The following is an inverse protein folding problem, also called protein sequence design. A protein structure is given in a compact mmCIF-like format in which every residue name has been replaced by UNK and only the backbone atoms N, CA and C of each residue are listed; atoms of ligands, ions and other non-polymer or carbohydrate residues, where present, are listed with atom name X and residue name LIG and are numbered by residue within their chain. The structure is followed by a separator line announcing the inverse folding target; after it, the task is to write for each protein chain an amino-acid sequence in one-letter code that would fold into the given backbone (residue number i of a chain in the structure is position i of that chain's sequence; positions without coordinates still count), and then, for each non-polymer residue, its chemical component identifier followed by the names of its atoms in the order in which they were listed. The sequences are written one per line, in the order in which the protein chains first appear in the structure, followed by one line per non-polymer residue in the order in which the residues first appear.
data_IF_248871803578
#
_entry.id   IF_248871803578
#
_cell.length_a   1.000
_cell.length_b   1.000
_cell.length_c   1.000
_cell.angle_alpha   90.00
_cell.angle_beta   90.00
_cell.angle_gamma   90.00
#
_symmetry.space_group_name_H-M   'P 1'
#
loop_
_entity.id
_entity.type
_entity.pdbx_description
1 polymer ?
#
# COMPACT_ATOMS: atom_id res chain seq x y z
N UNK A 1 -20.81 -10.14 -87.25
CA UNK A 1 -20.20 -9.86 -85.52
C UNK A 1 -21.13 -10.43 -84.43
N UNK A 2 -20.30 -10.45 -83.46
CA UNK A 2 -20.51 -11.56 -82.50
C UNK A 2 -21.62 -11.76 -81.54
N UNK A 3 -22.70 -12.05 -81.63
CA UNK A 3 -24.07 -12.42 -80.34
C UNK A 3 -23.31 -13.37 -78.92
N UNK A 4 -22.98 -12.37 -77.59
CA UNK A 4 -21.93 -12.71 -76.75
C UNK A 4 -22.49 -13.24 -75.91
N UNK A 5 -23.36 -14.90 -75.69
CA UNK A 5 -23.99 -15.88 -75.32
C UNK A 5 -23.59 -15.51 -73.48
N UNK A 6 -23.96 -14.52 -72.39
CA UNK A 6 -23.99 -15.07 -71.17
C UNK A 6 -24.80 -15.99 -70.40
N UNK A 7 -23.55 -17.00 -70.45
CA UNK A 7 -24.20 -18.17 -69.48
C UNK A 7 -24.68 -17.89 -67.93
N UNK A 8 -26.07 -17.50 -67.74
CA UNK A 8 -26.56 -17.16 -66.22
C UNK A 8 -26.22 -18.71 -65.62
N UNK A 9 -25.20 -17.99 -64.21
CA UNK A 9 -25.13 -19.38 -63.34
C UNK A 9 -26.24 -19.16 -62.50
N UNK A 10 -26.96 -19.85 -62.64
CA UNK A 10 -28.07 -20.56 -61.42
C UNK A 10 -27.21 -20.39 -59.93
N UNK A 11 -27.50 -19.91 -58.91
CA UNK A 11 -27.27 -19.95 -58.05
C UNK A 11 -27.89 -20.79 -57.18
N UNK A 12 -27.85 -22.03 -56.93
CA UNK A 12 -28.46 -22.65 -56.14
C UNK A 12 -28.44 -22.25 -54.79
N UNK A 13 -29.57 -21.77 -54.27
CA UNK A 13 -29.56 -21.14 -52.83
C UNK A 13 -30.26 -22.41 -52.07
N UNK A 14 -29.57 -22.29 -51.01
CA UNK A 14 -28.91 -23.38 -50.06
C UNK A 14 -30.07 -23.31 -49.25
N UNK A 15 -31.26 -23.12 -49.06
CA UNK A 15 -32.49 -23.45 -48.20
C UNK A 15 -32.12 -24.04 -46.91
N UNK A 16 -31.21 -23.82 -46.04
CA UNK A 16 -30.75 -23.91 -44.70
C UNK A 16 -32.66 -23.66 -43.93
N UNK A 17 -33.18 -25.14 -43.83
CA UNK A 17 -34.63 -25.11 -42.98
C UNK A 17 -34.17 -24.50 -41.86
N UNK A 18 -34.42 -23.56 -41.24
CA UNK A 18 -33.59 -23.09 -40.05
C UNK A 18 -35.46 -23.46 -39.02
N UNK A 19 -35.11 -24.78 -38.51
CA UNK A 19 -35.93 -25.44 -37.60
C UNK A 19 -35.70 -24.74 -36.37
N UNK A 20 -36.67 -23.80 -36.14
CA UNK A 20 -36.27 -23.11 -34.88
C UNK A 20 -36.58 -23.83 -33.33
N UNK A 21 -35.46 -23.57 -32.17
CA UNK A 21 -35.32 -24.44 -31.41
C UNK A 21 -36.95 -24.25 -30.95
N UNK A 22 -37.56 -25.47 -30.02
CA UNK A 22 -38.81 -25.71 -29.79
C UNK A 22 -38.57 -24.68 -27.93
N UNK A 23 -37.41 -24.53 -27.88
CA UNK A 23 -37.32 -23.66 -26.16
C UNK A 23 -37.57 -22.27 -26.60
N UNK A 24 -36.64 -21.98 -27.75
CA UNK A 24 -37.03 -20.61 -28.51
C UNK A 24 -38.21 -20.00 -28.55
N UNK A 25 -39.41 -21.16 -29.50
CA UNK A 25 -40.63 -20.70 -29.32
C UNK A 25 -41.39 -19.91 -28.49
N UNK A 26 -41.26 -20.93 -27.47
CA UNK A 26 -42.00 -21.32 -26.25
C UNK A 26 -42.04 -19.95 -25.58
N UNK A 27 -40.59 -19.60 -25.17
CA UNK A 27 -40.47 -17.89 -25.32
C UNK A 27 -41.06 -16.82 -25.70
N UNK A 28 -41.30 -17.28 -26.70
CA UNK A 28 -42.10 -16.32 -27.42
C UNK A 28 -42.94 -15.87 -27.64
N UNK A 29 -43.87 -17.68 -27.37
CA UNK A 29 -45.51 -17.54 -27.11
C UNK A 29 -45.62 -16.76 -25.47
N UNK A 30 -44.70 -16.88 -24.42
CA UNK A 30 -45.40 -16.16 -23.36
C UNK A 30 -44.96 -14.49 -23.21
N UNK A 31 -44.47 -14.09 -24.58
CA UNK A 31 -44.39 -12.65 -24.28
C UNK A 31 -45.83 -11.97 -25.26
N UNK A 32 -46.64 -13.28 -25.79
CA UNK A 32 -47.33 -12.17 -26.68
C UNK A 32 -48.15 -12.15 -25.62
N UNK A 33 -48.67 -10.99 -24.74
CA UNK A 33 -49.49 -10.15 -24.01
C UNK A 33 -50.69 -10.38 -24.78
N UNK A 34 -52.06 -11.08 -23.93
CA UNK A 34 -53.61 -10.95 -25.02
C UNK A 34 -53.81 -9.88 -25.68
N UNK A 35 -53.76 -9.68 -26.48
CA UNK A 35 -53.82 -8.46 -27.18
C UNK A 35 -56.17 -7.94 -27.23
N UNK A 36 -55.92 -7.79 -26.05
CA UNK A 36 -57.18 -7.26 -25.07
C UNK A 36 -57.23 -5.69 -24.52
N UNK A 37 -56.62 -5.38 -24.72
CA UNK A 37 -55.97 -3.67 -23.36
C UNK A 37 -56.31 -2.66 -24.41
N UNK A 38 -56.65 -2.54 -25.29
CA UNK A 38 -56.82 -1.34 -26.42
C UNK A 38 -58.51 -1.10 -25.55
N UNK A 39 -59.51 -1.71 -24.84
CA UNK A 39 -60.52 -1.17 -24.07
C UNK A 39 -60.60 -1.07 -22.89
N UNK A 40 -59.24 -1.40 -22.17
CA UNK A 40 -59.45 -0.85 -20.34
C UNK A 40 -58.28 -0.22 -20.24
N UNK A 41 -57.56 0.48 -21.46
CA UNK A 41 -57.00 2.16 -21.40
C UNK A 41 -57.38 3.21 -21.66
N UNK A 42 -58.76 3.27 -21.74
CA UNK A 42 -59.54 4.53 -22.22
C UNK A 42 -60.14 5.06 -20.89
N UNK A 43 -60.77 4.25 -20.14
CA UNK A 43 -61.09 4.08 -18.60
C UNK A 43 -60.21 4.61 -17.41
N UNK A 44 -59.29 6.00 -17.30
CA UNK A 44 -59.04 5.83 -16.16
C UNK A 44 -57.42 7.41 -15.98
N UNK A 45 -57.89 7.91 -16.93
CA UNK A 45 -56.38 8.88 -16.67
C UNK A 45 -56.90 10.36 -16.54
N UNK A 46 -58.58 10.20 -16.15
CA UNK A 46 -58.74 11.48 -15.50
C UNK A 46 -58.80 10.75 -13.77
N UNK A 47 -58.92 9.48 -13.04
CA UNK A 47 -59.18 9.10 -11.54
C UNK A 47 -57.67 9.20 -11.36
N UNK A 48 -56.24 9.00 -12.14
CA UNK A 48 -55.30 9.26 -11.15
C UNK A 48 -54.64 10.56 -10.77
N UNK A 49 -55.11 11.41 -11.47
CA UNK A 49 -54.47 13.07 -10.75
C UNK A 49 -55.42 13.02 -9.36
N UNK A 50 -56.17 12.87 -9.74
CA UNK A 50 -56.67 13.31 -7.84
C UNK A 50 -56.38 12.56 -6.55
N UNK A 51 -55.89 11.33 -6.52
CA UNK A 51 -55.61 10.69 -5.15
C UNK A 51 -53.78 10.83 -5.02
N UNK A 52 -52.93 11.64 -5.10
CA UNK A 52 -51.78 11.38 -4.48
C UNK A 52 -51.12 12.72 -4.34
N UNK A 53 -52.17 13.32 -3.07
CA UNK A 53 -51.52 14.57 -1.98
C UNK A 53 -51.30 13.58 -0.89
N UNK A 54 -49.88 12.67 -1.19
CA UNK A 54 -48.92 12.39 -0.24
C UNK A 54 -47.42 12.94 -0.54
N UNK A 55 -46.69 13.81 -0.01
CA UNK A 55 -45.07 13.90 -0.13
C UNK A 55 -44.47 13.01 -0.44
N UNK A 56 -44.34 12.57 -1.75
CA UNK A 56 -43.38 11.73 -2.50
C UNK A 56 -42.33 12.75 -3.11
N UNK A 57 -41.31 12.39 -2.94
CA UNK A 57 -40.28 13.68 -3.54
C UNK A 57 -40.55 13.82 -4.96
N UNK A 58 -41.11 15.12 -5.65
CA UNK A 58 -40.61 15.53 -6.57
C UNK A 58 -39.94 14.37 -7.63
N UNK A 59 -38.84 14.28 -7.54
CA UNK A 59 -37.83 13.52 -8.11
C UNK A 59 -38.61 12.19 -9.15
N UNK A 60 -39.49 11.76 -8.17
CA UNK A 60 -40.01 10.82 -9.49
C UNK A 60 -41.96 10.99 -9.91
N UNK A 61 -41.80 12.34 -10.30
CA UNK A 61 -43.05 12.68 -10.71
C UNK A 61 -42.67 13.39 -12.42
N UNK A 62 -43.41 12.78 -13.19
CA UNK A 62 -42.97 13.49 -14.70
C UNK A 62 -43.11 14.77 -15.03
N UNK A 63 -41.74 15.60 -15.53
CA UNK A 63 -41.56 16.82 -15.12
C UNK A 63 -42.50 17.59 -16.19
N UNK A 64 -42.87 18.81 -16.26
CA UNK A 64 -43.73 19.13 -17.35
C UNK A 64 -42.74 19.50 -18.93
N UNK A 65 -43.97 18.66 -19.94
CA UNK A 65 -42.65 18.89 -21.21
C UNK A 65 -42.18 17.47 -21.42
N UNK A 66 -41.95 16.56 -20.42
CA UNK A 66 -41.29 14.97 -20.38
C UNK A 66 -42.62 14.56 -21.18
N UNK A 67 -42.13 13.88 -22.32
CA UNK A 67 -42.69 12.43 -22.62
C UNK A 67 -42.33 11.36 -21.72
N UNK A 68 -43.69 10.54 -21.89
CA UNK A 68 -43.97 9.05 -21.42
C UNK A 68 -42.27 8.15 -21.10
N UNK A 69 -41.64 8.22 -22.79
CA UNK A 69 -40.30 7.67 -23.09
C UNK A 69 -39.33 8.11 -21.98
N UNK A 70 -38.98 9.67 -22.03
CA UNK A 70 -38.27 10.53 -21.36
C UNK A 70 -38.07 10.15 -19.77
N UNK A 71 -39.30 10.39 -19.36
CA UNK A 71 -39.79 9.64 -18.05
C UNK A 71 -39.10 8.41 -17.40
N UNK A 72 -39.59 7.14 -18.10
CA UNK A 72 -39.25 5.86 -18.05
C UNK A 72 -37.66 5.87 -18.14
N UNK A 73 -36.96 6.30 -19.34
CA UNK A 73 -35.87 6.19 -19.23
C UNK A 73 -34.93 7.05 -18.22
N UNK A 74 -35.33 8.03 -17.49
CA UNK A 74 -34.55 8.47 -16.44
C UNK A 74 -35.05 7.48 -14.79
N UNK A 75 -36.36 7.31 -14.57
CA UNK A 75 -36.65 6.14 -13.67
C UNK A 75 -35.62 5.17 -13.96
N UNK A 76 -35.33 4.69 -14.86
CA UNK A 76 -34.55 3.26 -15.20
C UNK A 76 -32.88 3.54 -14.61
N UNK A 77 -32.45 4.67 -15.50
CA UNK A 77 -31.27 5.23 -14.61
C UNK A 77 -31.36 5.28 -13.30
N UNK A 78 -31.88 5.87 -12.75
CA UNK A 78 -32.10 5.84 -11.62
C UNK A 78 -31.60 4.93 -10.85
N UNK A 79 -32.77 3.65 -10.81
CA UNK A 79 -33.24 2.36 -10.52
C UNK A 79 -31.63 1.72 -10.60
N UNK A 80 -31.41 1.83 -12.08
CA UNK A 80 -30.13 1.04 -12.23
C UNK A 80 -29.01 1.25 -11.50
N UNK A 81 -28.72 2.88 -11.09
CA UNK A 81 -27.63 3.54 -10.75
C UNK A 81 -27.63 2.84 -9.01
N UNK A 82 -28.88 3.06 -8.46
CA UNK A 82 -29.38 2.63 -7.00
C UNK A 82 -28.86 1.15 -6.76
N UNK A 83 -29.45 0.16 -8.15
CA UNK A 83 -29.02 -1.50 -7.57
C UNK A 83 -27.62 -1.58 -7.88
N UNK A 84 -27.20 -0.38 -9.04
CA UNK A 84 -25.66 -0.99 -9.25
C UNK A 84 -24.68 -0.35 -7.38
N UNK A 85 -25.16 0.70 -6.77
CA UNK A 85 -24.57 1.28 -5.83
C UNK A 85 -24.38 0.52 -4.20
N UNK A 86 -25.62 -0.14 -4.87
CA UNK A 86 -26.09 -1.52 -3.49
C UNK A 86 -25.30 -2.74 -3.82
N UNK A 87 -25.01 -3.40 -5.21
CA UNK A 87 -24.88 -4.48 -5.17
C UNK A 87 -23.04 -5.04 -4.70
N UNK A 88 -22.69 -3.47 -4.19
CA UNK A 88 -21.55 -4.25 -3.30
C UNK A 88 -21.55 -4.02 -1.67
N UNK A 89 -22.54 -3.59 -1.34
CA UNK A 89 -23.07 -2.98 0.37
C UNK A 89 -23.13 -4.68 1.09
N UNK A 90 -22.38 -5.39 1.48
CA UNK A 90 -22.71 -6.63 2.10
C UNK A 90 -23.81 -6.28 3.07
N UNK A 91 -24.39 -6.94 3.06
CA UNK A 91 -26.05 -7.26 4.20
C UNK A 91 -25.55 -7.23 5.69
N UNK A 92 -25.06 -5.87 5.96
CA UNK A 92 -24.86 -5.51 7.59
C UNK A 92 -25.44 -5.33 8.75
N UNK A 93 -25.62 -6.98 9.10
CA UNK A 93 -26.41 -6.86 10.30
C UNK A 93 -25.64 -6.09 11.30
N UNK A 94 -26.93 -5.48 11.61
CA UNK A 94 -26.47 -4.63 12.79
C UNK A 94 -26.23 -5.22 13.61
N UNK A 95 -26.28 -6.28 14.55
CA UNK A 95 -25.78 -6.89 15.80
C UNK A 95 -24.05 -7.57 15.58
N UNK A 96 -24.17 -7.85 14.59
CA UNK A 96 -22.76 -8.44 14.36
C UNK A 96 -21.77 -7.34 13.72
N UNK A 97 -21.74 -6.11 13.49
CA UNK A 97 -21.02 -4.79 13.65
C UNK A 97 -20.51 -4.40 15.43
N UNK A 98 -22.23 -4.14 16.31
CA UNK A 98 -21.48 -3.97 17.33
C UNK A 98 -20.85 -5.20 18.30
N UNK A 99 -21.12 -6.39 18.09
CA UNK A 99 -19.97 -7.57 18.30
C UNK A 99 -18.52 -7.63 17.85
N UNK A 100 -18.14 -7.02 16.46
CA UNK A 100 -17.17 -6.72 16.09
C UNK A 100 -16.55 -5.39 16.93
N UNK A 101 -17.19 -4.57 16.85
CA UNK A 101 -16.55 -3.54 17.72
C UNK A 101 -15.91 -3.64 19.10
N UNK A 102 -17.40 -4.38 19.92
CA UNK A 102 -16.78 -4.69 21.06
C UNK A 102 -15.91 -5.89 21.48
N UNK A 103 -15.63 -6.90 20.59
CA UNK A 103 -14.40 -7.68 20.17
C UNK A 103 -12.95 -6.81 19.90
N UNK A 104 -13.05 -5.83 19.08
CA UNK A 104 -11.88 -4.93 18.61
C UNK A 104 -11.43 -4.21 19.88
N UNK A 105 -12.43 -3.53 20.87
CA UNK A 105 -11.66 -2.92 22.15
C UNK A 105 -11.39 -3.66 23.11
N UNK A 106 -11.98 -4.91 22.65
CA UNK A 106 -10.96 -6.04 24.21
C UNK A 106 -9.62 -6.58 23.56
N UNK A 107 -9.56 -6.40 22.41
CA UNK A 107 -8.40 -6.65 21.72
C UNK A 107 -7.04 -5.69 21.56
N UNK A 108 -7.89 -4.38 22.14
CA UNK A 108 -7.20 -2.90 21.83
C UNK A 108 -6.40 -3.03 23.47
N UNK A 109 -7.24 -3.39 24.32
CA UNK A 109 -6.87 -3.25 25.44
C UNK A 109 -6.20 -4.37 26.07
N UNK A 110 -6.09 -6.11 25.94
CA UNK A 110 -5.39 -6.75 25.85
C UNK A 110 -3.87 -6.30 24.77
N UNK A 111 -3.43 -5.86 23.98
CA UNK A 111 -2.30 -5.76 23.05
C UNK A 111 -1.69 -3.90 24.45
N UNK A 112 -2.77 -3.46 24.72
CA UNK A 112 -2.50 -2.25 25.66
C UNK A 112 -1.32 -2.66 27.16
N UNK A 113 -1.97 -4.04 27.80
CA UNK A 113 -1.53 -4.56 28.85
C UNK A 113 0.04 -5.43 28.47
N UNK A 114 -0.15 -6.23 27.39
CA UNK A 114 1.04 -7.05 26.70
C UNK A 114 2.05 -5.47 26.64
N UNK A 115 1.99 -4.19 26.06
CA UNK A 115 3.10 -3.51 26.19
C UNK A 115 3.38 -2.86 27.04
N UNK A 116 2.76 -2.46 27.91
CA UNK A 116 3.19 -2.24 29.08
C UNK A 116 4.08 -3.17 30.13
N UNK A 117 3.77 -4.62 30.03
CA UNK A 117 4.45 -5.45 30.58
C UNK A 117 5.77 -5.22 29.65
N UNK A 118 5.52 -5.14 28.63
CA UNK A 118 7.20 -5.27 27.67
C UNK A 118 7.58 -4.24 28.47
N UNK A 119 7.46 -2.69 28.30
CA UNK A 119 8.01 -2.32 28.63
C UNK A 119 8.60 -1.83 30.09
N UNK A 120 7.72 -2.48 31.13
CA UNK A 120 8.33 -2.70 32.62
C UNK A 120 9.44 -4.18 32.51
N UNK A 121 9.44 -4.78 31.74
CA UNK A 121 10.59 -6.10 31.60
C UNK A 121 11.98 -4.93 31.32
N UNK A 122 11.31 -4.24 29.85
CA UNK A 122 12.88 -3.60 29.03
C UNK A 122 13.23 -2.79 30.48
N UNK A 123 12.66 -1.88 31.28
CA UNK A 123 13.28 -0.86 32.37
C UNK A 123 13.83 -1.44 33.42
N UNK A 124 13.54 -2.97 33.76
CA UNK A 124 14.03 -3.31 34.48
C UNK A 124 15.56 -4.21 34.04
N UNK A 125 15.31 -4.65 32.70
CA UNK A 125 16.99 -4.86 32.56
C UNK A 125 17.63 -4.04 31.79
N UNK A 126 17.36 -2.39 31.88
CA UNK A 126 18.21 -1.88 31.40
C UNK A 126 18.68 -1.47 32.79
N UNK A 127 17.98 -0.89 34.28
CA UNK A 127 18.35 -0.74 35.54
C UNK A 127 19.22 -1.96 36.15
N UNK A 128 19.14 -3.15 35.53
CA UNK A 128 20.59 -4.04 36.24
C UNK A 128 21.64 -3.85 35.16
N UNK A 129 21.41 -3.38 33.69
CA UNK A 129 22.55 -3.40 33.27
C UNK A 129 23.05 -2.13 33.53
N UNK A 130 22.41 -0.84 33.49
CA UNK A 130 23.29 0.60 34.39
C UNK A 130 23.51 0.05 35.86
N UNK A 131 22.89 -0.61 36.78
CA UNK A 131 24.09 -0.94 38.07
C UNK A 131 24.88 -2.38 37.93
N UNK A 132 25.09 -2.83 36.78
CA UNK A 132 26.31 -3.76 37.00
C UNK A 132 27.21 -3.00 35.97
N UNK A 133 27.13 -2.00 34.84
CA UNK A 133 28.00 -0.97 35.01
C UNK A 133 28.65 0.03 35.94
N UNK A 134 27.61 0.53 36.41
CA UNK A 134 28.09 1.09 38.21
C UNK A 134 29.22 0.66 38.88
N UNK A 135 29.04 -0.75 39.12
CA UNK A 135 29.58 -2.08 40.02
C UNK A 135 30.83 -1.77 39.21
N UNK A 136 31.48 -2.11 37.63
CA UNK A 136 32.40 -2.61 37.25
C UNK A 136 32.99 -1.47 37.07
N UNK A 137 32.47 -0.22 36.92
CA UNK A 137 33.03 0.76 36.81
C UNK A 137 33.65 2.06 38.76
N UNK A 138 33.32 0.94 39.22
CA UNK A 138 33.70 1.24 40.55
C UNK A 138 34.92 0.64 41.20
N UNK A 139 35.61 -0.37 40.70
CA UNK A 139 37.22 -0.70 41.03
C UNK A 139 37.51 0.33 40.91
N UNK A 140 38.12 0.40 42.41
CA UNK A 140 38.99 1.19 43.59
C UNK A 140 40.53 0.79 42.87
N UNK A 141 40.70 1.35 41.36
CA UNK A 141 42.30 1.23 41.17
C UNK A 141 43.02 1.69 42.37
N UNK A 142 43.93 1.01 43.05
CA UNK A 142 44.56 1.55 44.23
C UNK A 142 45.84 1.75 43.31
N UNK A 143 46.17 3.22 42.94
CA UNK A 143 47.15 3.70 42.10
C UNK A 143 48.53 3.58 43.13
N UNK A 144 49.27 2.48 42.68
CA UNK A 144 50.35 2.27 43.48
C UNK A 144 51.66 3.44 43.15
N UNK A 145 52.00 3.94 44.96
CA UNK A 145 52.73 5.17 44.14
C UNK A 145 53.35 5.66 43.43
N UNK A 146 52.36 6.82 42.90
CA UNK A 146 52.80 7.78 41.78
C UNK A 146 54.37 8.26 42.23
N UNK A 147 55.45 7.92 41.33
CA UNK A 147 56.29 8.16 41.51
C UNK A 147 56.66 9.78 41.42
N UNK A 148 56.18 10.86 42.44
CA UNK A 148 56.26 12.06 42.33
C UNK A 148 57.38 12.65 41.12
N UNK A 149 58.56 11.95 41.73
CA UNK A 149 60.14 12.22 40.89
C UNK A 149 60.33 11.32 39.83
N UNK A 150 60.28 11.97 38.44
CA UNK A 150 61.18 11.17 37.50
C UNK A 150 62.33 10.61 37.67
N UNK A 151 62.51 9.07 37.22
CA UNK A 151 63.50 8.43 37.53
C UNK A 151 64.89 8.67 36.74
N UNK A 152 65.85 9.13 37.95
CA UNK A 152 67.09 9.74 37.89
C UNK A 152 67.60 8.75 36.62
N UNK A 153 68.43 9.44 36.04
CA UNK A 153 69.32 8.88 34.68
C UNK A 153 70.59 8.70 35.26
N UNK A 154 71.31 7.38 36.23
CA UNK A 154 72.00 7.14 36.80
C UNK A 154 73.34 6.98 35.50
N UNK A 155 73.14 6.43 34.59
CA UNK A 155 74.06 6.05 33.48
C UNK A 155 74.82 7.22 33.30
N UNK A 156 76.40 6.91 33.76
CA UNK A 156 77.43 7.91 33.19
C UNK A 156 77.26 8.41 31.83
N UNK A 157 77.45 9.13 31.04
CA UNK A 157 77.87 9.20 29.59
C UNK A 157 78.97 8.89 29.57
N UNK A 158 79.15 7.54 28.56
CA UNK A 158 80.21 6.40 28.39
C UNK A 158 81.66 8.01 27.46
N UNK A 159 82.28 8.08 28.27
CA UNK A 159 83.60 8.88 27.24
C UNK A 159 83.91 8.19 26.13
N UNK A 160 83.76 8.69 25.44
CA UNK A 160 84.75 8.58 23.88
C UNK A 160 85.67 9.54 24.25
N UNK A 161 87.05 8.76 24.59
CA UNK A 161 87.91 9.45 24.48
C UNK A 161 88.31 10.25 22.63
N UNK A 162 88.31 11.04 22.66
CA UNK A 162 87.91 12.26 22.04
C UNK A 162 90.08 12.29 21.43
N UNK A 163 89.92 11.33 20.87
CA UNK A 163 91.47 10.89 19.50
C UNK A 163 90.95 11.90 18.75
N UNK A 164 91.47 13.03 18.67
CA UNK A 164 91.68 13.97 17.74
C UNK A 164 92.24 13.03 16.79
N UNK A 165 91.69 13.48 15.32
CA UNK A 165 91.48 12.56 14.18
C UNK A 165 90.72 11.36 14.31
N UNK A 166 89.16 11.85 14.25
CA UNK A 166 88.25 11.30 13.38
C UNK A 166 87.33 12.92 13.16
N UNK A 167 87.17 13.31 12.06
CA UNK A 167 86.58 13.84 11.03
C UNK A 167 85.47 14.53 11.35
N UNK A 168 85.08 15.37 11.20
CA UNK A 168 83.37 15.84 10.87
C UNK A 168 82.15 15.40 11.68
N UNK A 169 82.02 16.54 12.74
CA UNK A 169 80.51 17.06 13.31
C UNK A 169 79.50 16.14 12.05
N UNK A 170 78.74 14.82 11.90
CA UNK A 170 78.09 14.69 11.11
C UNK A 170 76.45 14.84 11.94
N UNK A 171 76.44 15.68 11.34
CA UNK A 171 75.40 16.67 11.83
C UNK A 171 74.14 15.40 11.57
N UNK A 172 73.92 14.25 12.41
CA UNK A 172 72.92 13.21 12.22
C UNK A 172 71.44 13.76 11.66
N UNK A 173 71.17 14.23 10.98
CA UNK A 173 69.68 14.74 10.18
C UNK A 173 69.08 13.22 10.11
N UNK A 174 67.54 13.19 10.46
CA UNK A 174 66.76 12.02 10.65
C UNK A 174 66.36 11.87 8.66
N UNK A 175 66.31 13.28 8.28
CA UNK A 175 65.88 13.15 6.83
C UNK A 175 66.91 12.48 5.96
N UNK A 176 68.39 12.48 6.75
CA UNK A 176 69.35 12.10 5.38
C UNK A 176 69.42 10.70 5.06
N UNK A 177 68.79 10.16 5.94
CA UNK A 177 68.42 8.71 5.80
C UNK A 177 67.34 8.14 4.75
N UNK A 178 66.77 9.00 4.35
CA UNK A 178 65.38 8.64 3.47
C UNK A 178 66.02 9.55 1.86
N UNK A 179 66.15 8.97 0.95
CA UNK A 179 65.63 9.63 -0.25
C UNK A 179 63.92 9.13 -0.74
N UNK A 180 63.80 10.47 -1.62
CA UNK A 180 62.58 10.72 -2.40
C UNK A 180 62.66 10.64 -3.74
N UNK A 181 62.30 9.73 -4.25
CA UNK A 181 61.87 8.86 -5.58
C UNK A 181 60.79 9.30 -6.22
N UNK A 182 60.28 10.62 -5.83
CA UNK A 182 58.69 10.92 -6.53
C UNK A 182 57.47 10.20 -5.82
N UNK A 183 57.57 9.03 -5.43
CA UNK A 183 56.53 8.16 -4.79
C UNK A 183 56.53 7.76 -3.60
N UNK A 184 57.58 8.58 -2.46
CA UNK A 184 57.41 7.97 -1.35
C UNK A 184 59.05 8.44 -0.89
N UNK A 185 59.04 8.46 0.53
CA UNK A 185 60.39 8.35 1.17
C UNK A 185 60.82 6.67 1.63
N UNK A 186 62.06 6.27 1.04
CA UNK A 186 62.79 5.22 1.27
C UNK A 186 63.93 4.83 1.62
N UNK A 187 64.34 4.57 2.69
CA UNK A 187 65.67 4.08 3.40
C UNK A 187 66.80 3.99 2.51
N UNK A 188 67.86 4.80 2.65
CA UNK A 188 68.99 4.42 1.65
C UNK A 188 69.71 3.46 2.49
N UNK A 189 70.14 2.16 2.17
CA UNK A 189 70.99 1.19 2.41
C UNK A 189 72.04 1.70 2.41
#
# INVERSE_FOLDING_TARGET
MGKHNRKKLEKKSNSVSKRKDPIYLKYQEDQKCPSKQSELLSVNQDTIKKKRKGNLSNKYQQLPGETDFQFLRRINHDVSYVVKASRGIPDTQPEIVEDKAVKKLKLKQKKRLFEKKLKQKTKLQEKRVDEMEKSVWKEDIKFGDVVLRPPELKSKPRKVDLKENVSAKKNFSFLSKFSTDGAGFKLKS
#
